data_IF_742625868951
#
_entry.id   IF_742625868951
#
_cell.length_a   1.000
_cell.length_b   1.000
_cell.length_c   1.000
_cell.angle_alpha   90.00
_cell.angle_beta   90.00
_cell.angle_gamma   90.00
#
_symmetry.space_group_name_H-M   'P 1'
#
loop_
_entity.id
_entity.type
_entity.pdbx_description
1 polymer ?
#
# COMPACT_ATOMS: atom_id res chain seq x y z
N UNK A 1 21.91 19.75 5.11
CA UNK A 1 22.96 20.41 5.21
C UNK A 1 24.02 20.33 3.80
N UNK A 2 24.30 21.82 3.01
CA UNK A 2 25.03 21.43 1.83
C UNK A 2 26.43 22.26 2.55
N UNK A 3 27.14 21.33 2.35
CA UNK A 3 28.49 21.38 2.58
C UNK A 3 29.12 22.43 2.17
N UNK A 4 30.15 23.28 2.19
CA UNK A 4 30.75 24.38 1.53
C UNK A 4 31.87 24.05 1.22
N UNK A 5 32.37 23.59 0.29
CA UNK A 5 33.51 22.76 -0.52
C UNK A 5 34.55 24.12 -0.82
N UNK A 6 35.39 24.51 -0.16
CA UNK A 6 36.05 25.04 -0.67
C UNK A 6 36.97 24.83 -2.02
N UNK A 7 37.15 25.22 -3.08
CA UNK A 7 37.76 24.95 -4.24
C UNK A 7 38.54 25.63 -4.82
N UNK A 8 38.49 26.81 -3.89
CA UNK A 8 40.22 27.80 -4.47
C UNK A 8 41.42 27.68 -4.24
N UNK A 9 41.60 26.33 -2.85
CA UNK A 9 42.76 25.87 -3.08
C UNK A 9 43.48 24.69 -4.30
N UNK A 10 42.68 24.57 -5.31
CA UNK A 10 43.31 23.73 -6.52
C UNK A 10 44.06 24.18 -7.27
N UNK A 11 44.68 23.68 -7.92
CA UNK A 11 45.18 24.13 -9.37
C UNK A 11 44.22 23.88 -10.72
N UNK A 12 43.81 24.94 -11.16
CA UNK A 12 43.07 24.76 -12.43
C UNK A 12 42.58 23.58 -13.00
N UNK A 13 43.84 22.89 -13.39
CA UNK A 13 43.49 21.14 -14.12
C UNK A 13 42.75 20.25 -12.79
N UNK A 14 43.06 20.17 -11.95
CA UNK A 14 42.35 19.66 -10.34
C UNK A 14 40.55 19.95 -10.69
N UNK A 15 40.51 21.05 -10.76
CA UNK A 15 39.00 21.87 -10.46
C UNK A 15 38.75 21.33 -11.74
N UNK A 16 39.19 21.36 -12.78
CA UNK A 16 38.11 20.70 -14.21
C UNK A 16 37.67 19.24 -13.68
N UNK A 17 38.62 18.77 -13.51
CA UNK A 17 38.53 17.11 -13.08
C UNK A 17 37.73 17.08 -12.04
N UNK A 18 37.43 18.01 -10.98
CA UNK A 18 36.87 17.31 -9.92
C UNK A 18 35.05 17.91 -10.76
N UNK A 19 34.98 19.00 -11.41
CA UNK A 19 33.93 19.70 -12.34
C UNK A 19 33.19 18.20 -13.30
N UNK A 20 34.29 18.28 -13.59
CA UNK A 20 33.79 16.50 -14.32
C UNK A 20 33.34 15.32 -14.02
N UNK A 21 33.72 15.29 -12.88
CA UNK A 21 33.14 13.71 -12.42
C UNK A 21 31.68 14.52 -11.38
N UNK A 22 31.51 15.67 -11.33
CA UNK A 22 30.84 16.03 -10.34
C UNK A 22 29.30 16.10 -11.12
N UNK A 23 29.25 16.62 -12.40
CA UNK A 23 28.57 17.10 -13.40
C UNK A 23 28.01 15.58 -13.87
N UNK A 24 29.38 14.30 -13.98
CA UNK A 24 28.05 12.96 -14.50
C UNK A 24 27.92 12.43 -13.25
N UNK A 25 28.02 12.81 -12.10
CA UNK A 25 27.93 12.44 -11.25
C UNK A 25 26.46 13.07 -11.13
N UNK A 26 25.98 13.81 -11.03
CA UNK A 26 24.32 14.75 -11.39
C UNK A 26 24.18 14.15 -12.54
N UNK A 27 24.40 14.58 -13.96
CA UNK A 27 23.61 13.38 -14.45
C UNK A 27 23.38 11.90 -14.42
N UNK A 28 23.79 11.01 -13.75
CA UNK A 28 23.39 9.48 -13.15
C UNK A 28 22.36 9.86 -12.08
N UNK A 29 22.30 10.50 -11.11
CA UNK A 29 21.42 11.20 -10.40
C UNK A 29 19.80 11.02 -10.48
N UNK A 30 20.06 12.28 -11.80
CA UNK A 30 18.74 12.32 -12.59
C UNK A 30 18.28 11.34 -12.75
N UNK A 31 19.20 10.53 -13.78
CA UNK A 31 18.56 9.60 -14.50
C UNK A 31 18.20 8.51 -13.41
N UNK A 32 18.41 8.39 -12.39
CA UNK A 32 17.88 7.13 -10.99
C UNK A 32 16.88 7.91 -10.40
N UNK A 33 16.39 9.14 -10.28
CA UNK A 33 15.43 10.00 -9.84
C UNK A 33 14.59 9.76 -10.40
N UNK A 34 14.45 9.72 -12.08
CA UNK A 34 13.64 9.79 -12.64
C UNK A 34 12.85 8.20 -12.97
N UNK A 35 13.74 7.25 -12.95
CA UNK A 35 13.67 5.98 -13.11
C UNK A 35 12.89 5.32 -11.57
N UNK A 36 12.79 5.88 -10.12
CA UNK A 36 12.59 5.54 -9.18
C UNK A 36 11.21 6.66 -9.22
N UNK A 37 11.09 8.12 -9.60
CA UNK A 37 9.63 8.39 -10.21
C UNK A 37 8.85 7.38 -10.65
N UNK A 38 9.10 6.99 -11.84
CA UNK A 38 8.05 6.35 -12.72
C UNK A 38 8.05 5.30 -11.89
N UNK A 39 8.54 3.93 -11.22
CA UNK A 39 8.22 3.23 -10.43
C UNK A 39 7.48 3.05 -9.71
N UNK A 40 7.77 4.20 -8.78
CA UNK A 40 6.47 5.11 -7.59
C UNK A 40 5.07 5.24 -8.37
N UNK A 41 4.83 5.81 -9.59
CA UNK A 41 3.82 5.92 -9.97
C UNK A 41 3.33 4.68 -10.81
N UNK A 42 3.92 3.89 -11.22
CA UNK A 42 3.41 2.60 -11.32
C UNK A 42 3.02 1.62 -10.03
N UNK A 43 3.50 1.60 -8.74
CA UNK A 43 3.20 1.23 -7.83
C UNK A 43 2.09 1.59 -7.08
N UNK A 44 1.95 3.11 -7.46
CA UNK A 44 0.52 3.60 -7.04
C UNK A 44 -0.79 3.30 -7.80
N UNK A 45 -0.43 3.01 -9.30
CA UNK A 45 -1.15 2.41 -9.91
C UNK A 45 -1.33 1.60 -9.90
N UNK A 46 -1.01 0.42 -9.43
CA UNK A 46 -1.68 -1.25 -9.11
C UNK A 46 -1.75 -0.99 -8.33
N UNK A 47 -1.53 -0.23 -6.68
CA UNK A 47 -2.40 -0.08 -5.66
C UNK A 47 -3.74 0.37 -5.87
N UNK A 48 -3.91 1.18 -6.55
CA UNK A 48 -5.74 2.41 -7.05
C UNK A 48 -6.29 1.32 -7.74
N UNK A 49 -5.83 0.42 -8.82
CA UNK A 49 -6.45 -0.94 -9.64
C UNK A 49 -7.19 -1.87 -8.98
N UNK A 50 -5.63 -2.40 -7.35
CA UNK A 50 -5.93 -3.50 -7.06
C UNK A 50 -7.40 -2.76 -5.85
N UNK A 51 -7.10 -1.49 -5.17
CA UNK A 51 -8.24 -1.56 -4.39
C UNK A 51 -9.40 -0.60 -5.18
N UNK A 52 -9.82 -0.92 -6.42
CA UNK A 52 -11.07 -0.05 -7.24
C UNK A 52 -11.75 -2.08 -8.10
N UNK A 53 -10.36 -3.01 -8.01
CA UNK A 53 -11.15 -4.35 -8.43
C UNK A 53 -11.58 -5.03 -7.57
N UNK A 54 -11.21 -5.04 -6.34
CA UNK A 54 -11.13 -6.31 -5.13
C UNK A 54 -12.55 -5.59 -4.19
N UNK A 55 -12.77 -4.36 -4.23
CA UNK A 55 -13.54 -3.65 -3.38
C UNK A 55 -15.20 -3.79 -3.02
N UNK A 56 -15.85 -4.30 -4.08
CA UNK A 56 -17.50 -3.97 -3.93
C UNK A 56 -18.37 -5.21 -4.46
N UNK A 57 -18.21 -5.28 -5.23
CA UNK A 57 -19.14 -6.59 -5.61
C UNK A 57 -18.38 -8.07 -4.94
N UNK A 58 -17.52 -7.91 -5.25
CA UNK A 58 -17.18 -10.03 -4.47
C UNK A 58 -17.17 -10.17 -3.22
N UNK A 59 -16.95 -9.04 -2.40
CA UNK A 59 -16.68 -9.17 -0.70
C UNK A 59 -17.94 -9.43 -0.46
N UNK A 60 -19.24 -8.66 -1.33
CA UNK A 60 -20.25 -8.73 -0.76
C UNK A 60 -21.18 -10.05 -0.86
N UNK A 61 -20.52 -11.12 -1.41
CA UNK A 61 -21.24 -12.22 -2.23
C UNK A 61 -20.53 -13.80 -1.43
N UNK A 62 -19.61 -13.39 0.09
CA UNK A 62 -18.96 -13.90 0.16
C UNK A 62 -18.83 -13.67 2.24
N UNK A 63 -18.77 -15.18 3.00
CA UNK A 63 -18.81 -15.31 3.75
C UNK A 63 -17.16 -14.77 4.46
N UNK A 64 -17.02 -14.21 5.04
CA UNK A 64 -15.72 -13.93 6.19
C UNK A 64 -15.18 -14.88 6.75
N UNK A 65 -15.85 -15.53 7.22
CA UNK A 65 -15.25 -16.76 7.72
C UNK A 65 -14.61 -17.77 7.14
N UNK A 66 -15.95 -18.66 6.62
CA UNK A 66 -15.59 -19.59 5.59
C UNK A 66 -15.54 -19.39 4.27
N UNK A 67 -15.60 -18.48 3.91
CA UNK A 67 -15.25 -17.84 2.18
C UNK A 67 -16.53 -18.76 1.34
N UNK A 68 -17.46 -19.19 2.00
CA UNK A 68 -18.56 -19.63 1.12
C UNK A 68 -19.59 -18.23 0.58
N UNK A 69 -19.72 -18.85 -0.71
CA UNK A 69 -20.76 -17.98 -1.32
C UNK A 69 -22.26 -17.86 -0.58
N UNK A 70 -22.54 -16.39 -0.10
CA UNK A 70 -23.96 -16.17 -0.03
C UNK A 70 -24.82 -15.79 -1.16
N UNK A 71 -25.76 -16.54 -0.91
CA UNK A 71 -27.19 -16.47 -1.94
C UNK A 71 -27.68 -15.27 -2.09
N UNK A 72 -28.51 -14.76 -3.24
CA UNK A 72 -29.10 -13.34 -3.06
C UNK A 72 -30.42 -13.47 -2.08
N UNK A 73 -31.72 -14.87 -2.09
CA UNK A 73 -32.45 -14.62 -1.49
C UNK A 73 -32.07 -15.75 -0.06
N UNK A 74 -31.63 -16.91 -0.42
CA UNK A 74 -31.49 -17.73 0.73
C UNK A 74 -29.63 -17.72 1.24
N UNK A 75 -29.61 -17.48 2.65
CA UNK A 75 -28.02 -17.72 3.01
C UNK A 75 -27.34 -16.50 2.69
N UNK A 76 -28.24 -15.19 2.59
CA UNK A 76 -27.51 -13.87 2.27
C UNK A 76 -26.33 -13.15 3.49
N UNK A 77 -26.39 -13.84 4.78
CA UNK A 77 -25.57 -13.35 5.76
C UNK A 77 -25.79 -12.34 6.25
N UNK A 78 -25.18 -11.88 7.65
CA UNK A 78 -25.06 -10.74 7.95
C UNK A 78 -24.05 -9.85 8.57
N UNK A 79 -23.67 -8.60 8.54
CA UNK A 79 -23.01 -7.84 8.98
C UNK A 79 -22.50 -7.82 10.06
N UNK A 80 -21.34 -8.43 10.83
CA UNK A 80 -20.93 -8.60 11.93
C UNK A 80 -20.42 -6.96 12.45
N UNK A 81 -20.89 -6.89 13.91
CA UNK A 81 -20.87 -5.56 14.53
C UNK A 81 -19.52 -4.81 14.69
N UNK A 82 -18.34 -6.00 15.22
CA UNK A 82 -16.85 -5.83 15.18
C UNK A 82 -16.18 -5.41 13.73
N UNK A 83 -16.53 -5.94 12.91
CA UNK A 83 -15.10 -6.09 11.73
C UNK A 83 -15.89 -5.77 10.17
N UNK A 84 -17.25 -5.45 10.61
CA UNK A 84 -18.22 -5.05 9.48
C UNK A 84 -17.82 -5.81 8.02
N UNK A 85 -17.63 -6.80 8.00
CA UNK A 85 -17.79 -8.09 7.31
C UNK A 85 -18.70 -9.01 7.39
N UNK A 86 -19.22 -9.77 6.06
CA UNK A 86 -20.23 -10.35 5.82
C UNK A 86 -20.30 -11.76 6.32
N UNK A 87 -21.35 -12.02 7.27
CA UNK A 87 -21.20 -13.98 7.89
C UNK A 87 -22.33 -14.58 7.69
N UNK A 88 -21.84 -16.03 6.94
CA UNK A 88 -23.23 -16.95 7.33
C UNK A 88 -24.35 -17.18 9.02
N UNK A 89 -24.84 -18.06 8.42
CA UNK A 89 -25.88 -18.29 9.37
C UNK A 89 -25.14 -19.36 10.43
N UNK A 90 -24.02 -19.66 9.65
CA UNK A 90 -23.72 -21.11 10.12
C UNK A 90 -22.22 -20.52 11.21
N UNK A 91 -21.52 -19.57 10.54
CA UNK A 91 -20.75 -19.10 11.29
C UNK A 91 -20.93 -17.56 12.53
N UNK A 92 -21.91 -17.80 12.22
CA UNK A 92 -22.77 -16.71 13.60
C UNK A 92 -22.82 -17.36 14.48
N UNK A 93 -23.28 -18.70 14.47
CA UNK A 93 -23.39 -19.17 15.86
C UNK A 93 -22.57 -20.12 16.81
N UNK A 94 -21.39 -20.51 15.70
CA UNK A 94 -19.91 -21.09 16.35
C UNK A 94 -18.91 -19.41 16.76
N UNK A 95 -19.71 -18.47 17.21
CA UNK A 95 -19.58 -17.20 17.23
C UNK A 95 -18.75 -17.40 19.31
N UNK A 96 -18.34 -18.31 19.67
CA UNK A 96 -18.05 -18.61 21.51
C UNK A 96 -17.12 -17.50 21.29
N UNK A 97 -17.28 -16.44 22.17
CA UNK A 97 -15.90 -15.79 22.53
C UNK A 97 -14.97 -15.03 21.66
N UNK A 98 -15.29 -13.59 21.16
CA UNK A 98 -14.51 -12.93 21.28
C UNK A 98 -13.35 -12.75 20.15
N UNK A 99 -13.01 -12.94 19.20
CA UNK A 99 -11.95 -12.31 18.56
C UNK A 99 -12.10 -13.02 16.76
N UNK A 100 -12.32 -11.98 16.39
CA UNK A 100 -12.17 -11.64 14.51
C UNK A 100 -10.95 -12.73 13.80
N UNK A 101 -10.56 -14.05 13.51
CA UNK A 101 -9.64 -14.59 12.85
C UNK A 101 -9.09 -14.02 11.43
N UNK A 102 -9.43 -12.88 11.04
CA UNK A 102 -9.34 -12.50 9.77
C UNK A 102 -8.24 -11.71 9.89
N UNK A 103 -7.49 -11.22 10.57
CA UNK A 103 -6.36 -10.99 11.02
C UNK A 103 -4.72 -11.16 9.78
N UNK A 104 -5.30 -12.28 9.07
CA UNK A 104 -3.61 -12.52 8.08
C UNK A 104 -4.23 -12.40 6.66
N UNK A 105 -4.70 -11.00 5.89
CA UNK A 105 -3.56 -10.37 5.09
C UNK A 105 -4.22 -8.89 4.95
N UNK A 106 -4.90 -8.16 5.76
CA UNK A 106 -5.63 -6.45 5.01
C UNK A 106 -4.87 -5.60 6.62
N UNK A 107 -3.88 -6.09 7.18
CA UNK A 107 -3.31 -5.40 7.94
C UNK A 107 -3.28 -3.54 7.62
N UNK A 108 -3.79 -3.10 6.74
CA UNK A 108 -3.40 -1.65 5.77
C UNK A 108 -4.61 -1.04 5.86
N UNK A 109 -5.98 -1.83 6.15
CA UNK A 109 -7.23 -1.07 6.13
C UNK A 109 -8.09 -0.87 7.25
N UNK A 110 -8.19 -1.28 7.98
CA UNK A 110 -8.85 -1.12 9.60
C UNK A 110 -8.01 -0.22 10.09
N UNK A 111 -6.80 0.15 10.20
CA UNK A 111 -6.67 0.86 10.88
C UNK A 111 -6.24 2.49 10.74
N UNK A 112 -6.38 3.15 9.75
CA UNK A 112 -6.90 4.06 8.99
C UNK A 112 -8.10 4.99 9.09
N UNK A 113 -9.36 4.06 9.25
CA UNK A 113 -10.67 4.55 9.70
C UNK A 113 -10.98 4.81 10.98
N UNK A 114 -10.54 4.69 12.06
CA UNK A 114 -10.29 5.18 13.52
C UNK A 114 -9.39 6.48 13.84
N UNK A 115 -8.74 7.19 12.95
CA UNK A 115 -7.76 8.34 12.94
C UNK A 115 -8.25 9.72 12.16
N UNK A 116 -9.69 9.12 11.31
CA UNK A 116 -10.40 10.35 11.44
C UNK A 116 -11.59 10.22 11.74
N UNK A 117 -11.60 10.24 13.21
CA UNK A 117 -13.11 10.99 13.60
C UNK A 117 -12.70 11.69 14.91
#
# INVERSE_FOLDING_TARGET
MAHEVDLESFKELEREVILGVLYRDRAVQSIEEERIRKLKTHLQHLRWKGAKSSSQEYRAKCCARCQRALGLLLNRGAVCQGCSHRVCSECRKEGSLGSCPVIELTVGCCALKSLLR
#
